data_IF_056506997358
#
_entry.id   IF_056506997358
#
_cell.length_a   1.000
_cell.length_b   1.000
_cell.length_c   1.000
_cell.angle_alpha   90.00
_cell.angle_beta   90.00
_cell.angle_gamma   90.00
#
_symmetry.space_group_name_H-M   'P 1'
#
loop_
_entity.id
_entity.type
_entity.pdbx_description
1 polymer ?
#
# COMPACT_ATOMS: atom_id res chain seq x y z
N UNK A 1 6.43 3.77 20.57
CA UNK A 1 5.57 4.39 18.91
C UNK A 1 6.19 5.61 19.07
N UNK A 2 7.04 6.30 18.32
CA UNK A 2 6.98 7.85 18.21
C UNK A 2 5.75 8.38 17.51
N UNK A 3 5.10 7.83 16.39
CA UNK A 3 4.34 8.06 15.65
C UNK A 3 2.65 8.38 16.69
N UNK A 4 2.42 7.62 17.54
CA UNK A 4 1.20 7.67 18.48
C UNK A 4 1.37 8.90 19.10
N UNK A 5 3.23 8.63 20.04
CA UNK A 5 2.92 10.11 20.76
C UNK A 5 2.99 11.56 20.31
N UNK A 6 3.15 11.78 18.90
CA UNK A 6 3.28 13.26 18.21
C UNK A 6 2.22 13.01 17.47
N UNK A 7 1.43 12.47 16.81
CA UNK A 7 0.27 12.85 16.19
C UNK A 7 -0.93 12.18 16.34
N UNK A 8 -1.06 11.42 17.64
CA UNK A 8 -2.39 10.91 18.17
C UNK A 8 -3.45 9.66 17.85
N UNK A 9 -3.47 10.22 16.32
CA UNK A 9 -4.50 9.06 15.26
C UNK A 9 -3.31 8.22 14.67
N UNK A 10 -2.74 7.24 14.32
CA UNK A 10 -2.92 6.02 13.74
C UNK A 10 -3.49 4.80 13.13
N UNK A 11 -3.04 4.66 11.73
CA UNK A 11 -3.57 3.60 11.09
C UNK A 11 -2.59 2.71 10.56
N UNK A 12 -2.61 1.66 11.50
CA UNK A 12 -1.50 0.34 10.84
C UNK A 12 -1.85 -0.53 9.23
N UNK A 13 -1.40 -0.45 8.56
CA UNK A 13 -1.43 -0.94 7.06
C UNK A 13 -0.14 -2.34 6.61
N UNK A 14 -0.49 -2.65 6.01
CA UNK A 14 1.13 -4.15 5.71
C UNK A 14 0.97 -5.47 5.82
N UNK A 15 1.35 -6.04 5.46
CA UNK A 15 1.85 -7.27 5.13
C UNK A 15 1.30 -8.07 7.13
N UNK A 16 2.56 -7.13 8.19
CA UNK A 16 1.73 -6.87 9.65
C UNK A 16 0.32 -7.00 9.77
N UNK A 17 -0.63 -6.25 9.32
CA UNK A 17 -1.77 -6.00 9.48
C UNK A 17 -2.92 -7.15 9.15
N UNK A 18 -2.10 -7.97 8.75
CA UNK A 18 -3.14 -9.47 9.05
C UNK A 18 -2.86 -10.46 10.19
N UNK A 19 -2.36 -9.71 11.06
CA UNK A 19 -1.93 -10.30 12.56
C UNK A 19 -2.49 -9.18 13.28
N UNK A 20 -3.76 -8.95 13.11
CA UNK A 20 -4.90 -7.62 13.97
C UNK A 20 -4.62 -8.14 15.33
N UNK A 21 -4.70 -8.91 15.57
CA UNK A 21 -4.78 -9.69 17.51
C UNK A 21 -3.33 -9.05 18.14
N UNK A 22 -2.07 -9.58 17.37
CA UNK A 22 -0.30 -9.42 18.32
C UNK A 22 -0.60 -7.47 17.93
N UNK A 23 -1.08 -6.72 17.08
CA UNK A 23 -0.91 -4.99 16.99
C UNK A 23 -1.89 -4.70 18.24
N UNK A 24 -2.84 -4.92 18.09
CA UNK A 24 -3.74 -4.63 19.39
C UNK A 24 -3.69 -4.62 20.83
N UNK A 25 -2.92 -6.15 21.45
CA UNK A 25 -2.21 -6.60 21.86
C UNK A 25 -1.28 -5.63 22.66
N UNK A 26 0.17 -5.27 21.89
CA UNK A 26 0.92 -4.68 22.21
C UNK A 26 0.48 -2.89 21.80
N UNK A 27 -0.03 -2.31 21.22
CA UNK A 27 -0.95 -1.17 20.50
C UNK A 27 -2.33 -1.00 21.06
N UNK A 28 -2.81 -0.87 21.55
CA UNK A 28 -4.29 -0.92 21.87
C UNK A 28 -5.01 0.63 21.55
N UNK A 29 -4.10 1.44 21.30
CA UNK A 29 -4.16 3.11 20.92
C UNK A 29 -4.50 2.84 19.24
N UNK A 30 -3.91 2.38 18.40
CA UNK A 30 -4.25 2.18 17.10
C UNK A 30 -6.09 2.42 16.90
N UNK A 31 -5.80 3.19 15.42
CA UNK A 31 -7.39 3.82 15.52
C UNK A 31 -8.01 2.34 14.82
N UNK A 32 -7.17 1.76 13.64
CA UNK A 32 -7.42 0.63 12.40
C UNK A 32 -6.25 0.36 12.08
N UNK A 33 -6.73 -1.14 11.44
CA UNK A 33 -5.39 -2.06 11.13
C UNK A 33 -6.04 -3.03 9.57
N UNK A 34 -5.20 -2.69 8.54
CA UNK A 34 -5.35 -3.05 7.90
C UNK A 34 -4.40 -3.97 6.90
N UNK A 35 -4.89 -5.54 6.43
CA UNK A 35 -3.75 -6.45 6.13
C UNK A 35 -2.99 -5.69 4.65
N UNK A 36 -2.48 -6.44 4.19
CA UNK A 36 -1.88 -6.70 2.80
C UNK A 36 -3.19 -6.45 1.55
N UNK A 37 -2.55 -5.77 0.41
CA UNK A 37 -3.81 -5.53 -0.53
C UNK A 37 -5.07 -4.92 -0.26
N UNK A 38 -5.20 -4.10 1.09
CA UNK A 38 -6.35 -3.85 1.46
C UNK A 38 -6.47 -2.33 1.24
N UNK A 39 -6.22 -2.36 0.11
CA UNK A 39 -5.88 -0.40 -0.04
C UNK A 39 -7.46 0.61 -0.23
N UNK A 40 -8.89 -0.44 -0.65
CA UNK A 40 -10.20 0.08 -0.65
C UNK A 40 -10.20 0.27 0.93
N UNK A 41 -9.67 -0.20 1.95
CA UNK A 41 -10.46 -0.57 3.54
C UNK A 41 -9.52 0.16 4.41
N UNK A 42 -8.22 0.63 3.58
CA UNK A 42 -7.13 1.78 4.25
C UNK A 42 -7.95 3.35 3.83
N UNK A 43 -8.25 3.26 2.56
CA UNK A 43 -8.96 4.51 2.25
C UNK A 43 -10.32 4.93 2.79
N UNK A 44 -11.14 3.81 3.22
CA UNK A 44 -12.31 3.81 4.13
C UNK A 44 -11.95 4.02 5.58
N UNK A 45 -10.68 3.33 5.84
CA UNK A 45 -10.51 3.70 7.55
C UNK A 45 -9.93 5.41 7.63
N UNK A 46 -9.39 5.83 6.48
CA UNK A 46 -8.66 7.09 6.26
C UNK A 46 -10.25 8.38 6.69
N UNK A 47 -11.05 7.75 5.52
CA UNK A 47 -12.11 8.72 5.21
C UNK A 47 -13.18 8.77 6.40
N UNK A 48 -12.93 7.80 7.53
CA UNK A 48 -13.61 7.96 8.69
C UNK A 48 -13.41 9.18 9.78
N UNK A 49 -12.36 9.37 9.59
CA UNK A 49 -11.98 10.02 10.32
C UNK A 49 -11.64 11.34 10.11
N UNK A 50 -11.53 11.38 8.34
CA UNK A 50 -10.60 12.51 7.90
C UNK A 50 -11.76 12.99 6.91
N UNK A 51 -13.24 13.66 6.58
CA UNK A 51 -13.58 13.78 5.75
C UNK A 51 -12.62 13.52 4.02
N UNK A 52 -13.44 13.51 2.94
CA UNK A 52 -12.97 12.90 1.85
C UNK A 52 -12.51 14.61 1.30
N UNK A 53 -11.34 14.79 0.51
CA UNK A 53 -11.39 16.31 0.16
C UNK A 53 -12.02 16.62 -0.98
N UNK A 54 -12.98 17.56 -0.80
CA UNK A 54 -13.79 18.09 -2.40
C UNK A 54 -12.55 18.26 -3.22
N UNK A 55 -11.46 18.62 -3.47
CA UNK A 55 -10.46 18.88 -4.80
C UNK A 55 -9.07 18.21 -4.27
N UNK A 56 -8.90 17.19 -4.76
CA UNK A 56 -8.01 15.95 -4.92
C UNK A 56 -6.71 16.79 -5.47
N UNK A 57 -5.83 17.54 -5.40
CA UNK A 57 -4.70 18.51 -6.13
C UNK A 57 -4.00 17.56 -6.64
N UNK A 58 -3.77 15.64 -5.86
CA UNK A 58 -2.67 14.98 -6.40
C UNK A 58 -3.94 13.70 -7.59
N UNK A 59 -4.81 13.74 -7.80
CA UNK A 59 -6.06 13.15 -8.36
C UNK A 59 -5.77 14.03 -10.12
N UNK A 60 -4.59 13.79 -10.17
CA UNK A 60 -4.52 14.24 -11.81
C UNK A 60 -5.19 12.59 -12.65
N UNK A 61 -5.77 12.85 -13.91
CA UNK A 61 -6.33 12.00 -14.95
C UNK A 61 -4.91 11.64 -15.23
N UNK A 62 -5.19 9.88 -14.77
CA UNK A 62 -3.82 9.29 -15.05
C UNK A 62 -2.57 8.65 -14.52
N UNK A 63 -2.82 9.34 -13.11
CA UNK A 63 -1.99 9.08 -11.68
C UNK A 63 -2.51 7.58 -11.63
N UNK A 64 -1.67 6.92 -11.96
CA UNK A 64 -1.59 5.54 -11.67
C UNK A 64 -0.56 5.34 -10.98
N UNK A 65 -0.63 4.17 -10.11
CA UNK A 65 0.37 3.93 -8.47
C UNK A 65 1.68 4.43 -8.85
N UNK A 66 2.05 5.20 -8.18
CA UNK A 66 3.78 5.24 -7.92
C UNK A 66 4.62 6.27 -7.87
N UNK A 67 3.71 7.44 -8.16
CA UNK A 67 4.72 8.74 -8.21
C UNK A 67 4.98 9.65 -6.79
N UNK A 68 4.32 9.48 -5.96
CA UNK A 68 4.33 10.42 -4.78
C UNK A 68 5.23 9.77 -3.84
N UNK A 69 5.74 8.77 -3.91
CA UNK A 69 6.58 8.53 -2.91
C UNK A 69 8.15 8.11 -3.01
N UNK A 70 8.20 8.63 -4.55
CA UNK A 70 9.90 8.34 -5.43
C UNK A 70 10.20 9.82 -5.64
N UNK A 71 11.45 9.44 -5.44
CA UNK A 71 12.66 10.88 -5.86
C UNK A 71 12.43 11.05 -7.77
N UNK A 72 12.57 12.03 -7.92
CA UNK A 72 12.27 12.26 -9.12
C UNK A 72 13.27 11.59 -10.14
N UNK A 73 14.23 10.91 -9.88
CA UNK A 73 15.21 10.25 -10.69
C UNK A 73 15.31 8.87 -10.70
N UNK A 74 13.71 8.15 -10.21
CA UNK A 74 13.83 6.77 -10.62
C UNK A 74 12.14 6.41 -9.95
N UNK A 75 11.53 5.41 -10.25
CA UNK A 75 9.93 5.06 -9.57
C UNK A 75 9.98 3.41 -9.68
N UNK A 76 9.67 3.29 -8.94
CA UNK A 76 9.45 1.75 -8.31
C UNK A 76 7.73 1.48 -9.25
N UNK A 77 8.12 0.24 -10.36
CA UNK A 77 7.20 -0.09 -10.92
C UNK A 77 6.64 -1.72 -10.67
N UNK A 78 5.45 -1.69 -10.18
CA UNK A 78 5.04 -3.42 -9.75
C UNK A 78 4.78 -4.19 -10.97
N UNK A 79 5.72 -4.96 -11.07
CA UNK A 79 5.37 -5.64 -12.36
C UNK A 79 4.02 -7.35 -12.57
N UNK A 80 4.68 -7.29 -10.85
CA UNK A 80 3.91 -8.84 -10.12
C UNK A 80 3.40 -8.86 -8.62
N UNK A 81 2.72 -9.65 -7.78
CA UNK A 81 2.77 -9.63 -6.68
C UNK A 81 2.64 -11.17 -6.45
N UNK A 82 2.98 -11.53 -5.53
CA UNK A 82 2.96 -13.46 -5.04
C UNK A 82 4.08 -13.85 -5.67
N UNK A 83 4.12 -15.59 -4.90
CA UNK A 83 5.13 -16.14 -5.64
C UNK A 83 4.84 -17.84 -5.97
N UNK A 84 5.42 -18.30 -6.76
CA UNK A 84 4.80 -19.83 -6.47
C UNK A 84 5.98 -20.75 -6.43
N UNK A 85 7.53 -20.03 -5.93
CA UNK A 85 8.37 -20.57 -5.26
C UNK A 85 8.14 -21.37 -3.74
N UNK A 86 7.97 -22.45 -3.05
CA UNK A 86 7.94 -22.83 -1.89
C UNK A 86 9.00 -23.09 -1.04
N UNK A 87 10.12 -21.80 -0.94
CA UNK A 87 10.97 -21.98 -0.36
C UNK A 87 10.57 -22.56 1.09
N UNK A 88 11.37 -23.34 2.23
CA UNK A 88 11.44 -23.74 2.92
C UNK A 88 11.16 -22.42 4.52
N UNK A 89 12.23 -21.19 3.76
CA UNK A 89 11.95 -20.25 4.48
C UNK A 89 11.88 -19.03 4.59
N UNK A 90 10.19 -19.39 2.94
CA UNK A 90 9.61 -18.10 2.69
C UNK A 90 8.41 -18.06 3.23
N UNK A 91 7.77 -16.91 3.79
CA UNK A 91 6.27 -16.89 4.42
C UNK A 91 5.32 -16.31 3.09
N UNK A 92 6.16 -15.50 1.43
CA UNK A 92 5.44 -15.11 1.12
C UNK A 92 3.96 -15.84 0.49
N UNK A 93 4.19 -17.25 -0.22
CA UNK A 93 3.24 -17.53 -0.76
C UNK A 93 1.72 -17.93 0.00
N UNK A 94 2.20 -18.28 1.36
CA UNK A 94 1.09 -18.01 2.36
C UNK A 94 0.70 -16.38 2.92
N UNK A 95 0.83 -15.68 2.18
CA UNK A 95 1.19 -14.63 3.34
C UNK A 95 0.26 -13.27 2.16
N UNK A 96 1.13 -13.39 0.85
CA UNK A 96 1.09 -12.57 -0.18
C UNK A 96 0.12 -13.50 -1.56
N UNK A 97 -0.04 -15.02 -1.69
CA UNK A 97 -0.68 -15.82 -2.22
C UNK A 97 0.36 -16.40 -3.14
N UNK A 98 -0.37 -16.89 -4.32
CA UNK A 98 0.38 -17.43 -5.57
C UNK A 98 0.65 -16.30 -6.52
N UNK A 99 2.26 -16.39 -7.66
CA UNK A 99 1.99 -15.14 -8.50
C UNK A 99 0.82 -14.92 -9.36
N UNK A 100 1.05 -13.85 -8.80
CA UNK A 100 -0.11 -12.78 -9.82
C UNK A 100 1.17 -11.84 -11.07
N UNK A 101 1.10 -12.06 -12.43
CA UNK A 101 1.91 -10.91 -12.67
C UNK A 101 0.51 -9.96 -13.96
N UNK A 102 1.05 -9.16 -13.89
CA UNK A 102 0.29 -7.84 -14.58
C UNK A 102 0.38 -8.04 -15.92
N UNK A 103 -0.70 -7.58 -16.72
CA UNK A 103 -0.90 -7.27 -18.00
C UNK A 103 0.46 -6.72 -18.82
N UNK A 104 0.93 -6.87 -19.68
CA UNK A 104 2.34 -6.02 -20.79
C UNK A 104 2.09 -4.67 -20.88
N UNK A 105 0.52 -4.59 -21.37
CA UNK A 105 0.18 -3.13 -21.98
C UNK A 105 -0.23 -2.59 -20.69
N UNK A 106 -0.87 -2.96 -19.16
CA UNK A 106 -0.71 -1.88 -18.23
C UNK A 106 0.69 -1.09 -17.78
N UNK A 107 1.74 -2.62 -17.74
CA UNK A 107 3.22 -2.02 -17.48
C UNK A 107 3.56 -1.46 -18.56
N UNK A 108 3.62 -1.13 -19.21
CA UNK A 108 3.71 -0.42 -20.54
C UNK A 108 3.52 0.74 -19.89
N UNK A 109 2.08 1.22 -20.20
CA UNK A 109 1.22 2.28 -20.39
C UNK A 109 2.00 3.14 -18.84
N UNK A 110 2.22 2.41 -17.73
CA UNK A 110 2.36 3.05 -16.49
C UNK A 110 3.97 3.42 -16.84
N UNK A 111 5.01 2.53 -16.98
CA UNK A 111 6.49 2.90 -17.50
C UNK A 111 6.35 4.39 -18.24
N UNK A 112 5.56 4.56 -18.88
CA UNK A 112 5.32 5.37 -20.08
C UNK A 112 5.23 6.68 -19.45
N UNK A 113 3.89 6.61 -18.16
CA UNK A 113 3.51 7.52 -17.38
C UNK A 113 4.83 8.48 -16.49
N UNK A 114 5.31 7.16 -16.17
CA UNK A 114 6.16 7.66 -15.02
C UNK A 114 7.49 8.69 -15.26
N UNK A 115 7.79 7.76 -16.59
CA UNK A 115 9.09 8.52 -17.84
C UNK A 115 8.24 9.29 -18.54
N UNK A 116 7.73 10.29 -18.07
CA UNK A 116 7.06 11.59 -18.77
C UNK A 116 6.11 12.56 -17.87
N UNK A 117 6.52 12.07 -16.80
CA UNK A 117 7.77 12.90 -15.65
C UNK A 117 7.88 13.41 -14.70
N UNK A 118 9.06 12.33 -14.38
CA UNK A 118 10.30 12.86 -13.86
C UNK A 118 10.98 14.11 -14.47
#
# INVERSE_FOLDING_TARGET
>A
MKALTENGKVIVTGCLGAKVDQIREVHPKVLEITGPHSYEQVLEHVHHYVPKPKHNPFLRPGAGTGREADPRHYAYLKISEGCNHRCTFCIIPSMRGDLVSRPIGEVLAEAKRLADAA
#
